data_IF_244230249063
#
_entry.id   IF_244230249063
#
_cell.length_a   1.000
_cell.length_b   1.000
_cell.length_c   1.000
_cell.angle_alpha   90.00
_cell.angle_beta   90.00
_cell.angle_gamma   90.00
#
_symmetry.space_group_name_H-M   'P 1'
#
loop_
_entity.id
_entity.type
_entity.pdbx_description
1 polymer ?
#
# COMPACT_ATOMS: atom_id res chain seq x y z
N UNK A 1 -12.34 -14.10 -5.32
CA UNK A 1 -11.56 -15.07 -4.24
C UNK A 1 -12.01 -16.55 -5.09
N UNK A 2 -13.15 -16.83 -5.37
CA UNK A 2 -13.44 -18.45 -5.86
C UNK A 2 -12.57 -19.11 -6.51
N UNK A 3 -11.47 -18.50 -7.24
CA UNK A 3 -10.49 -19.61 -7.32
C UNK A 3 -9.72 -19.97 -6.44
N UNK A 4 -9.20 -18.96 -5.43
CA UNK A 4 -8.23 -19.71 -4.58
C UNK A 4 -9.35 -20.26 -3.17
N UNK A 5 -10.63 -20.29 -3.20
CA UNK A 5 -11.54 -21.23 -2.81
C UNK A 5 -11.63 -22.25 -3.09
N UNK A 6 -11.78 -22.52 -4.45
CA UNK A 6 -11.57 -23.95 -5.11
C UNK A 6 -10.41 -24.57 -4.89
N UNK A 7 -9.07 -23.99 -4.79
CA UNK A 7 -7.96 -24.59 -4.03
C UNK A 7 -8.06 -25.15 -2.53
N UNK A 8 -9.17 -24.48 -2.18
CA UNK A 8 -9.14 -24.78 -0.63
C UNK A 8 -8.84 -23.50 0.29
N UNK A 9 -8.16 -22.50 -0.38
CA UNK A 9 -8.22 -21.42 0.30
C UNK A 9 -8.97 -20.57 0.31
N UNK A 10 -9.81 -20.36 1.62
CA UNK A 10 -11.24 -20.00 1.99
C UNK A 10 -10.58 -19.20 3.19
N UNK A 11 -11.04 -17.35 2.64
CA UNK A 11 -10.97 -16.96 4.06
C UNK A 11 -11.53 -17.38 5.44
N UNK A 12 -10.97 -16.86 6.64
CA UNK A 12 -11.26 -17.53 7.72
C UNK A 12 -10.56 -16.47 8.40
N UNK A 13 -10.86 -16.85 10.08
CA UNK A 13 -9.97 -16.34 11.14
C UNK A 13 -8.25 -16.69 10.97
N UNK A 14 -7.83 -18.03 10.85
CA UNK A 14 -6.31 -18.56 10.39
C UNK A 14 -6.16 -18.30 9.16
N UNK A 15 -7.10 -17.99 8.18
CA UNK A 15 -6.16 -17.32 7.07
C UNK A 15 -7.09 -16.02 6.32
N UNK A 16 -6.21 -15.01 6.26
CA UNK A 16 -6.23 -14.08 6.06
C UNK A 16 -5.84 -13.46 4.18
N UNK A 17 -6.83 -12.95 3.31
CA UNK A 17 -6.26 -12.25 2.02
C UNK A 17 -5.78 -10.94 2.12
N UNK A 18 -4.80 -10.97 1.96
CA UNK A 18 -4.23 -9.61 1.66
C UNK A 18 -4.26 -8.78 0.15
N UNK A 19 -4.27 -7.50 -0.01
CA UNK A 19 -3.92 -6.61 -1.19
C UNK A 19 -2.74 -6.31 -1.31
N UNK A 20 -1.84 -6.58 -1.94
CA UNK A 20 -0.41 -5.37 -2.09
C UNK A 20 -0.76 -4.12 -3.41
N UNK A 21 -0.72 -3.10 -2.24
CA UNK A 21 -1.30 -1.72 -2.98
C UNK A 21 0.06 -1.02 -3.01
N UNK A 22 -0.35 -1.22 -4.92
CA UNK A 22 0.80 -0.83 -5.21
C UNK A 22 0.67 0.13 -6.43
N UNK A 23 -0.37 -0.17 -7.31
CA UNK A 23 -1.44 0.36 -8.76
C UNK A 23 -2.34 1.25 -8.17
N UNK A 24 -1.99 2.55 -8.39
CA UNK A 24 -2.92 3.37 -8.13
C UNK A 24 -4.33 2.82 -7.93
N UNK A 25 -4.88 2.59 -8.72
CA UNK A 25 -6.49 1.78 -9.11
C UNK A 25 -6.84 1.42 -7.93
N UNK A 26 -5.94 0.21 -7.21
CA UNK A 26 -5.99 -0.30 -6.05
C UNK A 26 -6.54 0.66 -4.69
N UNK A 27 -5.26 2.23 -4.98
CA UNK A 27 -5.41 3.58 -3.94
C UNK A 27 -6.64 3.72 -4.07
N UNK A 28 -7.44 4.24 -5.28
CA UNK A 28 -8.53 5.47 -5.58
C UNK A 28 -9.92 4.35 -5.52
N UNK A 29 -9.79 3.02 -5.87
CA UNK A 29 -10.61 2.33 -5.39
C UNK A 29 -11.18 1.34 -4.22
N UNK A 30 -10.28 1.67 -3.23
CA UNK A 30 -10.04 0.89 -2.19
C UNK A 30 -11.45 0.45 -1.61
N UNK A 31 -12.30 1.56 -1.51
CA UNK A 31 -13.39 1.45 -0.97
C UNK A 31 -14.51 -0.34 -1.47
N UNK A 32 -14.21 -0.35 -3.08
CA UNK A 32 -14.31 -1.44 -3.73
C UNK A 32 -13.49 -2.64 -3.73
N UNK A 33 -12.54 -2.46 -3.04
CA UNK A 33 -11.47 -3.66 -2.81
C UNK A 33 -11.37 -4.42 -1.31
N UNK A 34 -11.84 -3.36 -0.59
CA UNK A 34 -12.13 -3.85 1.11
C UNK A 34 -13.05 -5.03 1.22
N UNK A 35 -14.14 -5.29 0.35
CA UNK A 35 -15.31 -6.30 0.42
C UNK A 35 -14.26 -7.71 0.54
N UNK A 36 -13.17 -7.68 -0.61
CA UNK A 36 -12.41 -8.99 -1.06
C UNK A 36 -11.23 -9.16 0.00
N UNK A 37 -11.02 -8.36 0.34
CA UNK A 37 -9.44 -8.47 1.25
C UNK A 37 -9.69 -8.21 2.92
N UNK A 38 -8.79 -8.64 3.85
CA UNK A 38 -8.53 -8.04 5.04
C UNK A 38 -7.89 -7.06 5.39
N UNK A 39 -6.58 -7.22 4.50
CA UNK A 39 -6.05 -5.68 4.83
C UNK A 39 -5.17 -5.98 3.56
N UNK A 40 -4.55 -4.61 3.54
CA UNK A 40 -3.35 -4.08 2.68
C UNK A 40 -1.76 -4.05 3.08
N UNK A 41 -0.72 -4.50 2.41
CA UNK A 41 0.41 -3.93 2.32
C UNK A 41 0.69 -3.11 1.02
N UNK A 42 1.45 -1.70 1.33
CA UNK A 42 1.45 -0.46 0.56
C UNK A 42 3.01 -1.22 -0.35
N UNK A 43 3.08 -1.58 -1.70
CA UNK A 43 4.36 -1.53 -1.93
C UNK A 43 4.92 -0.44 -2.08
N UNK A 44 6.00 0.28 -1.51
CA UNK A 44 6.04 2.13 -1.80
C UNK A 44 6.94 1.81 -3.34
N UNK A 45 7.52 1.06 -3.94
CA UNK A 45 8.41 1.27 -4.78
C UNK A 45 7.56 1.45 -6.16
N UNK A 46 6.44 0.82 -6.40
CA UNK A 46 5.53 0.32 -7.67
C UNK A 46 4.65 1.42 -7.01
N UNK A 47 4.44 1.55 -6.54
CA UNK A 47 3.42 2.70 -5.67
C UNK A 47 3.75 4.41 -6.32
N UNK A 48 5.22 4.43 -5.84
CA UNK A 48 5.82 5.60 -6.51
C UNK A 48 6.11 5.76 -7.72
N UNK A 49 6.43 4.67 -8.36
CA UNK A 49 6.91 4.65 -9.81
C UNK A 49 5.26 4.73 -10.75
N UNK A 50 4.60 4.03 -10.51
CA UNK A 50 2.93 4.46 -10.87
C UNK A 50 2.53 5.98 -10.29
N UNK A 51 2.46 6.31 -9.60
CA UNK A 51 2.51 7.45 -9.42
C UNK A 51 2.77 8.85 -9.78
N UNK A 52 4.30 9.01 -9.88
CA UNK A 52 4.92 9.72 -10.82
C UNK A 52 4.98 9.64 -11.88
N UNK A 53 4.71 8.54 -12.53
CA UNK A 53 5.30 7.93 -13.86
C UNK A 53 6.81 7.74 -14.05
N UNK A 54 7.28 7.69 -13.49
CA UNK A 54 8.55 7.52 -13.48
C UNK A 54 9.15 5.80 -13.38
N UNK A 55 10.46 5.30 -13.92
CA UNK A 55 11.05 4.17 -13.35
C UNK A 55 12.34 4.59 -12.93
N UNK A 56 12.88 4.19 -11.41
CA UNK A 56 13.60 4.10 -10.93
C UNK A 56 14.74 3.80 -11.48
N UNK A 57 14.72 2.42 -12.49
CA UNK A 57 16.59 2.31 -13.42
C UNK A 57 16.22 3.10 -14.23
N UNK A 58 15.46 3.88 -14.74
CA UNK A 58 15.52 4.94 -15.99
C UNK A 58 16.75 5.80 -15.64
N UNK A 59 17.86 5.30 -15.73
CA UNK A 59 18.33 7.13 -15.80
C UNK A 59 18.20 8.62 -16.32
N UNK A 60 17.25 8.56 -17.18
CA UNK A 60 16.70 9.63 -17.61
C UNK A 60 15.95 10.39 -16.39
N UNK A 61 14.74 9.47 -15.94
CA UNK A 61 13.67 9.97 -14.82
C UNK A 61 14.19 8.95 -13.51
N UNK A 62 14.87 8.73 -13.28
CA UNK A 62 15.16 8.21 -11.59
C UNK A 62 15.09 9.40 -10.54
N UNK A 63 15.72 10.30 -11.46
CA UNK A 63 15.76 11.77 -10.36
C UNK A 63 14.43 12.54 -10.09
N UNK A 64 13.00 11.84 -10.60
CA UNK A 64 11.70 12.29 -10.33
C UNK A 64 11.62 11.25 -9.02
N UNK A 65 11.94 10.07 -8.64
CA UNK A 65 11.52 9.07 -7.82
C UNK A 65 11.52 9.58 -6.17
N UNK A 66 10.79 9.85 -5.88
CA UNK A 66 10.47 10.18 -4.20
C UNK A 66 9.21 9.40 -3.34
N UNK A 67 9.63 8.43 -2.34
CA UNK A 67 8.88 7.94 -1.48
C UNK A 67 7.85 8.72 -0.86
N UNK A 68 8.54 10.08 -0.70
CA UNK A 68 8.59 11.64 0.33
C UNK A 68 7.32 12.20 -0.70
N UNK A 69 7.22 11.82 -2.13
CA UNK A 69 6.57 13.09 -2.53
C UNK A 69 5.35 12.92 -2.31
N UNK A 70 4.40 14.18 -2.31
CA UNK A 70 3.59 14.82 -1.43
C UNK A 70 2.20 13.97 -1.82
N UNK A 71 2.29 13.35 -3.58
CA UNK A 71 0.94 12.62 -4.30
C UNK A 71 0.86 11.39 -4.03
N UNK A 72 2.25 10.69 -3.61
CA UNK A 72 2.48 9.68 -3.03
C UNK A 72 2.06 9.26 -1.56
N UNK A 73 2.87 10.42 -0.53
CA UNK A 73 1.90 10.71 0.69
C UNK A 73 0.18 10.65 0.68
N UNK A 74 -0.43 11.42 -0.32
CA UNK A 74 -1.34 11.55 -0.18
C UNK A 74 -2.24 10.32 -0.56
N UNK A 75 -1.83 9.05 -1.77
CA UNK A 75 -2.09 8.17 -1.80
C UNK A 75 -2.61 7.47 -0.62
N UNK A 76 -1.08 7.10 -0.29
CA UNK A 76 -0.98 6.58 1.29
C UNK A 76 -1.78 6.99 2.66
N UNK A 77 -2.12 7.88 2.82
CA UNK A 77 -2.95 8.46 3.70
C UNK A 77 -4.59 8.19 2.84
N UNK A 78 -5.22 7.91 2.03
CA UNK A 78 -5.80 7.99 1.45
C UNK A 78 -6.37 6.89 1.90
N UNK A 79 -5.59 5.70 1.24
CA UNK A 79 -5.56 3.75 1.38
C UNK A 79 -5.93 3.64 2.76
N UNK A 80 -5.06 4.25 3.90
CA UNK A 80 -5.48 4.26 4.91
C UNK A 80 -7.15 4.68 5.73
N UNK A 81 -7.23 5.58 5.56
CA UNK A 81 -8.17 6.51 5.94
C UNK A 81 -9.97 5.33 5.11
N UNK A 82 -9.25 5.17 3.86
CA UNK A 82 -9.86 4.27 3.05
C UNK A 82 -10.53 2.74 3.59
N UNK A 83 -9.37 2.28 3.93
CA UNK A 83 -9.34 0.55 4.83
C UNK A 83 -10.03 0.56 5.60
N UNK A 84 -9.70 1.35 6.82
CA UNK A 84 -9.96 2.01 8.01
C UNK A 84 -10.94 1.68 8.55
N UNK A 85 -12.46 2.82 7.29
CA UNK A 85 -13.62 3.11 7.03
C UNK A 85 -13.97 1.36 7.38
N UNK A 86 -13.58 0.13 7.22
CA UNK A 86 -14.11 -1.35 6.66
C UNK A 86 -13.45 -2.06 7.28
N UNK A 87 -12.80 -1.45 8.78
CA UNK A 87 -11.52 -2.32 9.51
C UNK A 87 -11.05 -2.88 9.13
N UNK A 88 -10.28 -2.67 7.81
CA UNK A 88 -9.11 -3.45 6.80
C UNK A 88 -8.00 -2.62 8.03
N UNK A 89 -6.79 -3.87 8.14
CA UNK A 89 -5.98 -3.38 8.11
C UNK A 89 -4.55 -2.64 7.18
N UNK A 90 -4.08 -1.51 7.16
CA UNK A 90 -2.81 -1.21 6.00
C UNK A 90 -1.32 -1.66 6.98
N UNK A 91 -0.67 -2.10 6.22
CA UNK A 91 0.78 -2.24 6.62
C UNK A 91 1.70 -1.30 5.41
N UNK A 92 2.76 -1.06 5.23
CA UNK A 92 3.96 -0.52 4.44
C UNK A 92 4.91 -2.11 4.40
N UNK A 93 5.22 -2.06 3.07
CA UNK A 93 6.51 -3.05 3.51
C UNK A 93 7.86 -1.96 2.06
N UNK A 94 8.99 -1.75 2.17
CA UNK A 94 10.23 -1.40 1.80
C UNK A 94 11.34 -0.27 2.81
N UNK A 95 12.18 -0.32 2.41
CA UNK A 95 13.13 0.13 3.23
C UNK A 95 13.24 1.78 3.49
N UNK A 96 12.01 2.79 2.60
CA UNK A 96 11.83 3.82 3.00
C UNK A 96 11.25 4.64 4.36
N UNK A 97 11.00 3.38 5.04
CA UNK A 97 10.70 4.03 6.87
C UNK A 97 11.85 3.80 7.47
N UNK A 98 12.68 2.83 7.16
CA UNK A 98 13.90 2.68 7.80
C UNK A 98 14.88 3.92 6.97
N UNK A 99 14.59 3.80 5.93
CA UNK A 99 15.81 5.45 5.45
C UNK A 99 15.35 6.38 5.61
N UNK A 100 14.34 7.07 5.65
CA UNK A 100 13.70 8.54 6.00
C UNK A 100 12.75 8.35 7.17
N UNK A 101 13.33 8.66 8.73
CA UNK A 101 12.57 9.07 9.76
C UNK A 101 11.05 9.82 9.39
N UNK A 102 10.91 11.10 8.90
CA UNK A 102 10.07 11.82 8.45
C UNK A 102 8.96 11.01 7.96
N UNK A 103 10.08 9.98 6.86
CA UNK A 103 8.19 8.99 6.53
C UNK A 103 7.55 8.16 7.35
N UNK A 104 8.38 7.80 8.18
CA UNK A 104 8.08 6.86 9.16
C UNK A 104 7.19 7.40 10.68
N UNK A 105 7.50 8.97 10.46
CA UNK A 105 6.75 10.10 11.35
C UNK A 105 5.45 10.35 10.92
N UNK A 106 5.35 10.43 9.48
CA UNK A 106 4.13 10.78 8.46
C UNK A 106 2.74 9.14 8.39
N UNK A 107 3.59 8.27 8.18
CA UNK A 107 3.04 7.31 8.56
C UNK A 107 2.04 6.63 9.82
N UNK A 108 3.16 7.29 10.98
CA UNK A 108 2.46 6.73 12.50
C UNK A 108 1.57 7.59 12.22
N UNK A 109 1.66 9.23 11.94
CA UNK A 109 0.81 10.07 12.33
C UNK A 109 -0.71 10.04 11.36
N UNK A 110 -0.49 8.99 10.30
CA UNK A 110 -1.53 8.76 9.43
C UNK A 110 -2.50 7.53 10.11
N UNK A 111 -1.76 7.06 11.10
CA UNK A 111 -2.70 5.04 11.17
C UNK A 111 -2.20 4.18 10.69
N UNK A 112 -1.01 4.07 10.52
CA UNK A 112 -0.32 2.90 9.40
C UNK A 112 -0.44 1.93 10.95
N UNK A 113 -1.06 0.40 10.49
CA UNK A 113 -1.22 -0.56 11.87
C UNK A 113 -0.06 -1.49 11.84
N UNK A 114 0.92 -1.70 10.53
CA UNK A 114 2.48 -2.37 11.19
C UNK A 114 3.49 -1.89 9.23
N UNK A 115 4.45 -1.41 10.04
CA UNK A 115 5.72 -0.97 9.45
C UNK A 115 6.53 -2.46 8.76
N UNK A 116 7.13 -2.76 7.78
CA UNK A 116 7.62 -4.11 7.56
C UNK A 116 8.97 -3.47 6.83
N UNK A 117 10.44 -3.79 7.81
CA UNK A 117 11.49 -3.27 6.97
C UNK A 117 12.85 -4.00 7.21
#
# INVERSE_FOLDING_TARGET
TNLMAQEGLARSKDFKVWLMAEIPSNIILADQFNKYVDGYSIGSNDLTMLVLGCDRDNETVQHIYDERNLAVRRAIRHLIEVAHKDGKTVSICGQAPSVYPELCEFLVKSGIDSISV
#
